data_IF_492936439581
#
_entry.id   IF_492936439581
#
_cell.length_a   1.000
_cell.length_b   1.000
_cell.length_c   1.000
_cell.angle_alpha   90.00
_cell.angle_beta   90.00
_cell.angle_gamma   90.00
#
_symmetry.space_group_name_H-M   'P 1'
#
loop_
_entity.id
_entity.type
_entity.pdbx_description
1 polymer ?
#
# COMPACT_ATOMS: atom_id res chain seq x y z
N UNK A 1 14.49 -27.08 -7.13
CA UNK A 1 14.96 -25.90 -7.00
C UNK A 1 13.30 -24.68 -6.45
N UNK A 2 12.58 -24.99 -4.99
CA UNK A 2 11.47 -23.67 -4.81
C UNK A 2 12.49 -22.75 -4.24
N UNK A 3 12.62 -21.54 -4.98
CA UNK A 3 13.36 -20.79 -4.78
C UNK A 3 12.87 -19.66 -3.44
N UNK A 4 13.71 -19.61 -2.34
CA UNK A 4 13.36 -19.05 -0.92
C UNK A 4 12.83 -17.97 -1.14
N UNK A 5 12.64 -17.13 -2.25
CA UNK A 5 11.79 -15.95 -2.52
C UNK A 5 9.74 -16.04 -2.21
N UNK A 6 9.61 -17.38 -3.67
CA UNK A 6 8.11 -17.83 -3.44
C UNK A 6 7.42 -17.52 -1.99
N UNK A 7 7.97 -18.48 -1.26
CA UNK A 7 7.42 -18.48 -0.09
C UNK A 7 7.25 -17.32 0.75
N UNK A 8 8.00 -16.24 1.11
CA UNK A 8 7.79 -15.09 1.37
C UNK A 8 7.30 -13.75 0.61
N UNK A 9 6.52 -14.38 -0.38
CA UNK A 9 6.00 -13.61 -0.96
C UNK A 9 4.52 -13.62 -1.06
N UNK A 10 3.72 -14.97 -0.49
CA UNK A 10 2.56 -15.39 -0.61
C UNK A 10 2.27 -14.74 0.79
N UNK A 11 3.43 -15.28 1.86
CA UNK A 11 3.18 -14.34 2.81
C UNK A 11 3.34 -12.93 3.28
N UNK A 12 3.29 -11.85 2.12
CA UNK A 12 3.53 -10.57 1.82
C UNK A 12 1.91 -10.24 2.20
N UNK A 13 0.94 -10.82 1.45
CA UNK A 13 -0.59 -10.19 1.32
C UNK A 13 -1.34 -10.75 2.53
N UNK A 14 -0.94 -12.07 3.01
CA UNK A 14 -1.07 -12.07 4.58
C UNK A 14 -0.61 -11.23 5.31
N UNK A 15 0.70 -10.45 5.25
CA UNK A 15 1.15 -10.12 6.55
C UNK A 15 0.32 -8.24 6.13
N UNK A 16 0.24 -8.21 4.95
CA UNK A 16 -0.56 -6.85 4.85
C UNK A 16 -1.76 -7.11 5.30
N UNK A 17 -2.36 -8.09 6.01
CA UNK A 17 -3.75 -8.12 6.10
C UNK A 17 -4.89 -8.65 5.08
N UNK A 18 -4.39 -8.59 4.10
CA UNK A 18 -5.45 -9.32 2.99
C UNK A 18 -5.71 -10.08 2.63
N UNK A 19 -6.78 -10.55 2.70
CA UNK A 19 -7.66 -11.64 2.49
C UNK A 19 -8.16 -11.77 1.08
N UNK A 20 -8.15 -13.31 0.76
CA UNK A 20 -9.06 -13.79 -0.18
C UNK A 20 -10.15 -13.02 -0.73
N UNK A 21 -10.91 -13.12 -2.26
CA UNK A 21 -12.07 -12.05 -2.23
C UNK A 21 -11.60 -10.44 -2.10
N UNK A 22 -10.83 -10.36 -1.13
CA UNK A 22 -10.69 -8.62 -0.74
C UNK A 22 -10.47 -7.93 -2.66
N UNK A 23 -10.89 -6.38 -2.50
CA UNK A 23 -10.90 -5.68 -3.25
C UNK A 23 -9.79 -4.89 -3.30
N UNK A 24 -8.31 -4.83 -3.76
CA UNK A 24 -7.30 -4.25 -3.61
C UNK A 24 -6.89 -3.55 -5.10
N UNK A 25 -6.87 -2.18 -4.47
CA UNK A 25 -6.15 -1.11 -5.54
C UNK A 25 -5.18 -0.61 -5.39
N UNK A 26 -4.23 -0.02 -6.50
CA UNK A 26 -3.23 0.19 -6.38
C UNK A 26 -3.50 1.95 -6.92
N UNK A 27 -2.16 2.96 -6.26
CA UNK A 27 -2.22 3.87 -6.53
C UNK A 27 -0.41 4.91 -6.73
N UNK A 28 -0.34 5.29 -7.72
CA UNK A 28 1.33 5.64 -7.48
C UNK A 28 2.24 4.44 -8.24
N UNK A 29 1.70 3.94 -8.97
CA UNK A 29 2.02 2.85 -9.87
C UNK A 29 3.12 3.36 -10.68
N UNK A 30 4.36 3.09 -10.78
CA UNK A 30 5.62 3.08 -11.79
C UNK A 30 6.33 1.79 -12.24
N UNK A 31 7.62 2.38 -12.62
CA UNK A 31 8.28 1.44 -13.60
C UNK A 31 9.17 0.96 -12.23
N UNK A 32 9.07 1.17 -11.05
CA UNK A 32 10.01 1.22 -9.60
C UNK A 32 9.10 0.25 -8.88
N UNK A 33 7.89 0.05 -8.96
CA UNK A 33 7.51 -0.84 -7.67
C UNK A 33 8.00 -2.50 -8.33
N UNK A 34 7.62 -3.15 -6.67
CA UNK A 34 7.86 -4.59 -6.78
C UNK A 34 7.08 -5.46 -7.24
N UNK A 35 7.29 -5.85 -8.40
CA UNK A 35 6.32 -6.36 -9.31
C UNK A 35 6.30 -7.98 -8.81
N UNK A 36 6.96 -8.32 -7.98
CA UNK A 36 6.99 -9.91 -7.12
C UNK A 36 5.43 -9.77 -6.14
N UNK A 37 5.65 -8.62 -5.23
CA UNK A 37 5.13 -8.12 -4.63
C UNK A 37 3.28 -8.01 -4.93
N UNK A 38 3.16 -7.27 -6.51
CA UNK A 38 2.29 -7.30 -7.06
C UNK A 38 1.22 -8.46 -7.27
N UNK A 39 2.09 -9.19 -8.23
CA UNK A 39 1.74 -10.87 -8.56
C UNK A 39 1.46 -11.59 -7.62
N UNK A 40 2.19 -11.58 -6.49
CA UNK A 40 2.18 -12.25 -4.72
C UNK A 40 0.41 -12.10 -4.36
N UNK A 41 0.30 -10.54 -4.50
CA UNK A 41 -1.66 -10.02 -3.97
C UNK A 41 -2.06 -10.40 -5.29
N UNK A 42 -2.11 -10.28 -6.42
CA UNK A 42 -2.94 -10.87 -7.71
C UNK A 42 -3.16 -12.38 -7.04
N UNK A 43 -2.27 -13.27 -7.01
CA UNK A 43 -2.37 -14.50 -6.87
C UNK A 43 -3.22 -15.20 -5.83
N UNK A 44 -2.57 -14.15 -4.43
CA UNK A 44 -3.52 -14.48 -3.48
C UNK A 44 -4.94 -14.14 -3.17
N UNK A 45 -5.63 -13.25 -4.17
CA UNK A 45 -6.51 -12.15 -3.86
C UNK A 45 -7.49 -13.21 -4.97
N UNK A 46 -6.86 -13.59 -6.19
CA UNK A 46 -7.49 -14.74 -7.27
C UNK A 46 -8.07 -13.34 -8.54
N UNK A 47 -7.26 -12.23 -8.28
CA UNK A 47 -8.11 -11.53 -9.46
C UNK A 47 -6.58 -10.16 -9.35
N UNK A 48 -6.85 -9.39 -10.30
CA UNK A 48 -5.99 -8.42 -10.79
C UNK A 48 -6.30 -6.90 -9.15
N UNK A 49 -4.53 -6.13 -9.68
CA UNK A 49 -4.90 -5.00 -8.84
C UNK A 49 -6.08 -4.07 -9.84
N UNK A 50 -6.65 -3.16 -9.62
CA UNK A 50 -7.36 -2.34 -9.42
C UNK A 50 -6.52 -0.84 -10.01
N UNK A 51 -6.98 -0.21 -10.30
CA UNK A 51 -6.42 1.22 -10.95
C UNK A 51 -7.11 2.23 -10.36
N UNK A 52 -6.75 3.67 -10.23
CA UNK A 52 -7.31 4.92 -10.30
C UNK A 52 -8.48 4.99 -10.56
N UNK A 53 -8.61 4.39 -11.46
CA UNK A 53 -9.83 4.62 -12.19
C UNK A 53 -11.20 3.66 -11.91
N UNK A 54 -10.73 2.97 -11.36
CA UNK A 54 -11.88 2.21 -10.70
C UNK A 54 -12.80 2.35 -10.04
N UNK A 55 -14.84 2.06 -10.75
CA UNK A 55 -15.60 2.63 -9.77
C UNK A 55 -16.10 1.40 -8.60
N UNK A 56 -15.19 0.97 -7.69
CA UNK A 56 -15.43 -0.60 -6.66
C UNK A 56 -15.47 0.30 -5.62
N UNK A 57 -16.10 -0.43 -4.79
CA UNK A 57 -16.12 -0.11 -3.13
C UNK A 57 -14.56 -1.14 -2.58
N UNK A 58 -13.42 -0.17 -2.02
CA UNK A 58 -12.08 -1.23 -2.24
C UNK A 58 -12.15 -1.32 -0.49
N UNK A 59 -11.47 -2.45 -0.37
CA UNK A 59 -11.27 -2.70 0.89
C UNK A 59 -9.71 -2.22 1.56
N UNK A 60 -8.87 -2.21 0.70
CA UNK A 60 -7.32 -2.60 0.62
C UNK A 60 -6.68 -1.45 -0.32
N UNK A 61 -6.57 -0.47 -0.11
CA UNK A 61 -5.42 0.35 -1.59
C UNK A 61 -3.86 0.25 -0.60
N UNK A 62 -3.08 0.07 -1.89
CA UNK A 62 -1.97 0.35 -1.81
C UNK A 62 -1.38 1.30 -2.49
N UNK A 63 -0.88 2.55 -2.08
CA UNK A 63 -0.55 3.63 -2.28
C UNK A 63 1.32 3.56 -2.50
N UNK A 64 1.77 3.66 -3.44
CA UNK A 64 3.34 3.83 -4.21
C UNK A 64 3.14 4.92 -3.91
N UNK A 65 4.29 5.33 -3.17
CA UNK A 65 4.58 7.07 -2.58
C UNK A 65 6.17 7.41 -2.37
N UNK A 66 6.63 7.74 -3.18
CA UNK A 66 7.67 8.64 -3.61
C UNK A 66 7.95 9.79 -3.06
N UNK A 67 9.32 10.30 -2.13
CA UNK A 67 9.77 11.63 -2.26
C UNK A 67 9.45 12.33 -4.08
N UNK A 68 9.20 13.02 -3.78
CA UNK A 68 9.02 14.35 -5.18
C UNK A 68 7.29 13.82 -5.90
N UNK A 69 6.76 13.23 -5.51
CA UNK A 69 5.41 12.67 -6.15
C UNK A 69 4.19 13.19 -5.96
N UNK A 70 4.63 14.20 -5.23
CA UNK A 70 3.75 15.53 -4.57
C UNK A 70 3.17 15.86 -3.35
N UNK A 71 1.99 16.02 -2.72
CA UNK A 71 1.57 16.02 -1.51
C UNK A 71 0.59 15.08 -0.96
N UNK A 72 1.60 14.20 -0.09
CA UNK A 72 1.34 12.76 0.30
C UNK A 72 0.05 12.93 1.18
N UNK A 73 -1.03 14.03 1.80
CA UNK A 73 -2.17 14.65 2.04
C UNK A 73 -3.23 14.64 1.06
N UNK A 74 -2.92 14.97 -0.09
CA UNK A 74 -4.06 14.70 -1.14
C UNK A 74 -4.07 13.46 -1.78
N UNK A 75 -2.46 13.05 -2.03
CA UNK A 75 -2.80 11.07 -2.40
C UNK A 75 -3.89 10.29 -1.21
N UNK A 76 -4.03 10.89 -0.26
CA UNK A 76 -4.34 10.39 1.18
C UNK A 76 -6.09 10.48 1.29
N UNK A 77 -6.17 11.52 0.69
CA UNK A 77 -7.69 12.11 0.45
C UNK A 77 -8.24 10.82 -0.73
N UNK A 78 -7.36 11.08 -1.59
CA UNK A 78 -8.21 10.11 -3.10
C UNK A 78 -8.18 9.14 -2.41
N UNK A 79 -6.85 8.31 -2.16
CA UNK A 79 -6.99 6.58 -1.68
C UNK A 79 -8.03 6.58 -0.81
N UNK A 80 -8.46 7.19 0.31
CA UNK A 80 -9.74 7.35 1.21
C UNK A 80 -11.05 7.38 0.37
N UNK A 81 -10.97 8.19 -0.50
CA UNK A 81 -12.41 8.35 -1.53
C UNK A 81 -13.52 6.97 -1.78
N UNK A 82 -12.46 5.82 -2.10
CA UNK A 82 -13.50 4.79 -2.63
C UNK A 82 -13.43 3.86 -1.69
N UNK A 83 -12.54 3.47 -0.22
CA UNK A 83 -12.63 3.21 0.72
C UNK A 83 -13.19 2.51 1.19
N UNK A 84 -13.27 1.24 1.65
CA UNK A 84 -14.85 0.56 2.61
C UNK A 84 -14.59 1.26 3.86
N UNK A 85 -15.74 0.96 4.78
CA UNK A 85 -15.69 1.70 5.69
C UNK A 85 -14.57 1.12 7.11
N UNK A 86 -14.53 -0.19 6.91
CA UNK A 86 -13.56 -1.02 7.59
C UNK A 86 -11.93 -0.85 6.92
N UNK A 87 -11.78 -0.09 5.81
CA UNK A 87 -10.95 -0.15 4.87
C UNK A 87 -9.41 0.15 4.93
N UNK A 88 -8.52 -0.32 4.61
CA UNK A 88 -6.95 -0.16 4.63
C UNK A 88 -6.12 0.85 4.31
N UNK A 89 -5.61 1.28 4.32
CA UNK A 89 -4.56 1.93 2.84
C UNK A 89 -3.16 1.70 3.80
N UNK A 90 -2.46 0.98 2.83
CA UNK A 90 -1.04 0.91 3.22
C UNK A 90 -0.07 1.46 2.09
N UNK A 91 0.68 2.53 2.75
CA UNK A 91 1.34 3.58 1.74
C UNK A 91 2.95 2.90 1.98
N UNK A 92 3.50 2.48 0.61
CA UNK A 92 4.58 1.72 0.48
C UNK A 92 5.39 2.94 0.13
N UNK A 93 6.46 3.00 0.69
CA UNK A 93 7.58 3.72 0.46
C UNK A 93 9.01 3.30 0.44
N UNK A 94 9.99 3.97 -0.79
CA UNK A 94 11.23 3.17 -0.96
C UNK A 94 11.80 3.13 0.75
N UNK A 95 12.68 2.38 0.64
CA UNK A 95 13.58 2.08 1.83
C UNK A 95 14.68 2.99 1.92
N UNK A 96 15.52 3.26 3.10
CA UNK A 96 16.38 4.45 2.97
C UNK A 96 17.73 3.86 2.35
N UNK A 97 17.93 5.09 1.77
CA UNK A 97 19.14 4.47 0.53
C UNK A 97 18.70 4.05 -0.81
N UNK A 98 17.20 3.79 -1.45
CA UNK A 98 16.79 3.91 -2.45
C UNK A 98 16.78 5.34 -2.46
N UNK A 99 16.34 5.89 -4.10
CA UNK A 99 15.49 6.71 -4.73
C UNK A 99 14.07 7.01 -4.28
N UNK A 100 13.30 8.08 -4.14
CA UNK A 100 12.27 8.39 -4.13
C UNK A 100 12.13 8.23 -1.91
N UNK A 101 13.18 7.91 -1.52
CA UNK A 101 13.17 7.49 0.21
C UNK A 101 12.37 8.64 0.69
N UNK A 102 11.37 8.13 1.41
CA UNK A 102 10.18 9.04 1.87
C UNK A 102 10.83 9.35 3.63
N UNK A 103 10.90 10.47 3.90
CA UNK A 103 11.31 10.00 5.72
C UNK A 103 10.22 9.75 6.48
N UNK A 104 10.30 9.40 7.13
CA UNK A 104 8.96 8.93 8.45
C UNK A 104 8.34 10.01 8.94
N UNK A 105 8.71 11.40 9.50
CA UNK A 105 8.07 12.30 9.45
C UNK A 105 7.47 12.88 8.34
N UNK A 106 7.42 12.78 7.17
CA UNK A 106 6.52 13.39 5.88
C UNK A 106 5.20 12.74 6.35
N UNK A 107 4.75 11.24 6.36
CA UNK A 107 4.09 10.36 6.45
C UNK A 107 3.40 10.21 8.13
N UNK A 108 4.06 11.31 9.02
CA UNK A 108 4.20 11.26 10.63
C UNK A 108 3.08 12.73 10.24
N UNK A 109 3.65 13.74 9.73
CA UNK A 109 2.83 14.91 9.48
C UNK A 109 1.69 14.97 9.06
N UNK A 110 1.82 14.19 7.53
CA UNK A 110 0.51 14.20 6.85
C UNK A 110 -0.60 13.40 7.32
N UNK A 111 -0.35 12.57 8.02
CA UNK A 111 -1.67 10.67 8.09
C UNK A 111 -2.98 11.51 9.10
N UNK A 112 -2.17 12.36 10.07
CA UNK A 112 -3.53 13.35 11.01
C UNK A 112 -4.39 13.99 10.32
N UNK A 113 -4.05 14.84 9.15
CA UNK A 113 -4.29 16.09 8.60
C UNK A 113 -5.38 15.24 7.79
N UNK A 114 -5.59 14.15 7.02
CA UNK A 114 -6.91 13.53 6.26
C UNK A 114 -7.61 12.71 7.09
N UNK A 115 -7.81 12.55 8.70
CA UNK A 115 -7.92 11.75 9.45
C UNK A 115 -8.06 10.40 10.03
N UNK A 116 -6.71 10.14 9.29
CA UNK A 116 -6.32 8.80 9.12
C UNK A 116 -5.34 8.32 10.76
N UNK A 117 -4.91 7.10 11.15
CA UNK A 117 -4.40 6.98 11.79
C UNK A 117 -3.02 6.10 11.69
N UNK A 118 -1.33 6.33 11.64
CA UNK A 118 -1.27 4.83 11.30
C UNK A 118 -0.89 3.40 12.34
N UNK A 119 -1.10 2.55 12.24
CA UNK A 119 -1.03 1.60 13.04
C UNK A 119 -0.12 0.35 13.11
N UNK A 120 0.77 0.17 12.22
CA UNK A 120 2.08 -0.80 11.58
C UNK A 120 2.67 -0.27 11.00
N UNK A 121 4.33 -0.47 10.87
CA UNK A 121 4.71 -1.03 9.94
C UNK A 121 5.64 -2.08 9.28
N UNK A 122 5.50 -2.51 8.05
CA UNK A 122 6.10 -3.63 8.16
C UNK A 122 7.47 -3.31 6.30
N UNK A 123 8.52 -4.45 6.70
CA UNK A 123 9.23 -4.65 4.74
C UNK A 123 8.29 -5.27 4.15
N UNK A 124 8.05 -5.02 2.88
CA UNK A 124 8.11 -5.75 1.74
C UNK A 124 8.85 -5.81 0.77
N UNK A 125 9.00 -6.77 0.18
CA UNK A 125 10.31 -7.45 -0.72
C UNK A 125 11.60 -6.36 -0.39
N UNK A 126 11.96 -6.52 -1.36
CA UNK A 126 13.71 -6.03 -0.84
C UNK A 126 14.13 -4.64 -1.23
N UNK A 127 12.99 -3.66 -2.05
CA UNK A 127 13.03 -2.15 -1.93
C UNK A 127 11.61 -1.33 -0.80
N UNK A 128 11.02 -1.73 -0.66
CA UNK A 128 9.66 -1.09 -0.23
C UNK A 128 9.50 -1.42 1.89
N UNK A 129 9.02 -0.22 1.69
CA UNK A 129 8.51 -0.06 3.49
C UNK A 129 6.85 0.10 3.52
N UNK A 130 6.15 -0.73 3.97
CA UNK A 130 4.71 -0.76 4.14
C UNK A 130 4.29 -0.21 5.12
N UNK A 131 3.55 1.06 5.24
CA UNK A 131 3.31 1.62 6.01
C UNK A 131 1.50 1.26 6.50
N UNK A 132 1.17 1.21 7.45
CA UNK A 132 -0.17 1.00 7.80
C UNK A 132 -1.33 1.71 8.46
N UNK A 133 -2.21 2.43 7.28
CA UNK A 133 -2.95 3.69 7.74
C UNK A 133 -4.62 2.86 7.84
N UNK A 134 -5.22 3.16 8.85
CA UNK A 134 -6.19 3.18 9.45
C UNK A 134 -7.39 4.63 9.28
N UNK A 135 -8.85 4.65 8.89
CA UNK A 135 -9.45 5.67 9.37
C UNK A 135 -9.33 5.70 10.37
N UNK A 136 -9.54 7.17 11.40
CA UNK A 136 -10.24 7.46 12.55
C UNK A 136 -11.46 7.37 12.85
N UNK A 137 -12.03 6.06 13.38
CA UNK A 137 -13.15 5.77 13.77
C UNK A 137 -13.82 8.01 14.45
N UNK A 138 -14.87 8.14 14.41
CA UNK A 138 -15.60 9.56 14.30
C UNK A 138 -16.08 9.21 16.07
#
# INVERSE_FOLDING_TARGET
>A
MVAAGDADLNSVAERLGIKPDMVVQELGWDEDVDEDVRAAIEEYIGGELLDEDADEVIDVVLLWWRDGDGDLGDALVDARAPLAENGVVWVLTPKTGQPGHVEPSEIAEAVPTVGMSQTSNLSIGARWTATRLVPRSK
#
